data_IF_977409235570
#
_entry.id   IF_977409235570
#
_cell.length_a   1.000
_cell.length_b   1.000
_cell.length_c   1.000
_cell.angle_alpha   90.00
_cell.angle_beta   90.00
_cell.angle_gamma   90.00
#
_symmetry.space_group_name_H-M   'P 1'
#
loop_
_entity.id
_entity.type
_entity.pdbx_description
1 polymer ?
#
# COMPACT_ATOMS: atom_id res chain seq x y z
N UNK A 1 48.55 22.28 -15.55
CA UNK A 1 49.16 21.90 -16.70
C UNK A 1 47.98 21.09 -17.67
N UNK A 2 47.94 21.91 -18.29
CA UNK A 2 46.62 21.31 -19.13
C UNK A 2 47.10 20.55 -20.64
N UNK A 3 46.22 19.57 -20.80
CA UNK A 3 46.42 18.86 -21.61
C UNK A 3 45.27 18.75 -22.86
N UNK A 4 45.79 19.27 -23.85
CA UNK A 4 44.66 19.87 -24.76
C UNK A 4 43.49 19.05 -25.65
N UNK A 5 42.41 20.05 -25.62
CA UNK A 5 41.66 19.71 -26.94
C UNK A 5 42.24 19.09 -27.92
N UNK A 6 41.44 18.45 -28.57
CA UNK A 6 41.58 18.20 -30.06
C UNK A 6 39.93 17.60 -30.49
N UNK A 7 39.24 18.76 -31.60
CA UNK A 7 37.73 18.67 -32.07
C UNK A 7 38.17 17.83 -33.10
N UNK A 8 36.85 16.85 -33.32
CA UNK A 8 36.45 16.23 -34.70
C UNK A 8 35.34 15.92 -35.09
N UNK A 9 34.99 17.30 -35.62
CA UNK A 9 33.84 17.03 -36.11
C UNK A 9 33.89 16.19 -37.21
N UNK A 10 32.54 15.28 -37.63
CA UNK A 10 32.12 14.14 -38.96
C UNK A 10 31.02 14.22 -38.39
N UNK A 11 30.88 15.87 -39.37
CA UNK A 11 29.39 15.97 -40.05
C UNK A 11 28.95 14.96 -41.25
N UNK A 12 28.31 13.77 -40.43
CA UNK A 12 27.81 12.56 -41.46
C UNK A 12 26.51 12.63 -41.81
N UNK A 13 25.75 13.78 -42.30
CA UNK A 13 24.55 13.72 -42.99
C UNK A 13 24.51 12.17 -43.96
N UNK A 14 23.34 11.84 -43.21
CA UNK A 14 23.48 10.44 -44.15
C UNK A 14 21.60 10.42 -44.19
N UNK A 15 20.88 10.57 -45.24
CA UNK A 15 19.63 10.29 -46.25
C UNK A 15 19.07 10.12 -45.47
N UNK A 16 18.20 10.76 -45.94
CA UNK A 16 15.87 10.38 -45.12
C UNK A 16 15.61 9.53 -46.21
N UNK A 17 15.39 8.32 -45.81
CA UNK A 17 14.61 6.96 -45.90
C UNK A 17 13.51 6.91 -45.11
N UNK A 18 12.11 8.30 -45.35
CA UNK A 18 10.80 7.72 -45.03
C UNK A 18 10.20 6.54 -45.66
N UNK A 19 10.62 5.90 -45.22
CA UNK A 19 9.71 4.29 -45.05
C UNK A 19 8.05 4.61 -44.36
N UNK A 20 7.36 5.14 -44.81
CA UNK A 20 5.57 5.46 -44.83
C UNK A 20 5.50 4.07 -44.34
N UNK A 21 5.81 3.12 -43.19
CA UNK A 21 4.71 1.72 -42.93
C UNK A 21 3.25 2.15 -42.49
N UNK A 22 2.72 1.54 -43.44
CA UNK A 22 1.21 1.47 -42.92
C UNK A 22 0.76 1.06 -41.62
N UNK A 23 0.18 2.21 -40.91
CA UNK A 23 0.08 1.68 -39.51
C UNK A 23 -1.12 0.55 -39.70
N UNK A 24 -1.04 -0.56 -39.62
CA UNK A 24 -1.63 -1.53 -39.19
C UNK A 24 -2.61 -0.98 -37.93
N UNK A 25 -3.23 -0.53 -38.04
CA UNK A 25 -4.21 0.02 -37.11
C UNK A 25 -4.99 -1.36 -36.31
N UNK A 26 -4.64 -2.38 -35.67
CA UNK A 26 -5.03 -3.07 -34.74
C UNK A 26 -5.89 -2.83 -34.10
N UNK A 27 -7.17 -2.79 -34.31
CA UNK A 27 -8.36 -2.48 -33.53
C UNK A 27 -8.69 -3.71 -33.14
N UNK A 28 -7.37 -4.45 -31.95
CA UNK A 28 -7.94 -5.43 -31.20
C UNK A 28 -9.01 -4.86 -30.15
N UNK A 29 -9.70 -5.44 -30.52
CA UNK A 29 -11.37 -5.80 -29.97
C UNK A 29 -10.34 -6.47 -28.67
N UNK A 30 -9.06 -6.53 -27.99
CA UNK A 30 -9.02 -7.31 -26.90
C UNK A 30 -10.24 -7.28 -25.50
N UNK A 31 -11.06 -8.23 -25.65
CA UNK A 31 -11.71 -8.56 -25.03
C UNK A 31 -11.55 -8.10 -23.44
N UNK A 32 -12.18 -6.92 -22.92
CA UNK A 32 -11.57 -6.34 -21.92
C UNK A 32 -11.60 -7.87 -20.80
N UNK A 33 -10.49 -7.72 -20.04
CA UNK A 33 -10.32 -9.16 -18.96
C UNK A 33 -12.11 -8.20 -17.65
N UNK A 34 -12.63 -9.47 -17.97
CA UNK A 34 -13.71 -8.49 -15.95
C UNK A 34 -12.66 -7.92 -15.24
N UNK A 35 -12.97 -7.04 -14.45
CA UNK A 35 -12.33 -5.78 -13.85
C UNK A 35 -11.68 -6.47 -12.48
N UNK A 36 -10.76 -6.39 -12.18
CA UNK A 36 -10.30 -6.55 -11.25
C UNK A 36 -10.90 -5.97 -9.84
N UNK A 37 -10.93 -6.59 -8.47
CA UNK A 37 -11.53 -6.33 -7.21
C UNK A 37 -10.29 -5.39 -6.77
N UNK A 38 -11.31 -4.62 -5.71
CA UNK A 38 -10.65 -3.43 -5.14
C UNK A 38 -9.25 -4.27 -4.14
N UNK A 39 -9.54 -5.34 -3.62
CA UNK A 39 -8.71 -6.92 -2.64
C UNK A 39 -7.43 -7.01 -3.32
N UNK A 40 -8.07 -7.62 -5.04
CA UNK A 40 -6.89 -7.67 -5.82
C UNK A 40 -5.83 -6.79 -6.15
N UNK A 41 -6.17 -5.39 -6.42
CA UNK A 41 -5.35 -4.17 -6.44
C UNK A 41 -4.80 -3.64 -5.05
N UNK A 42 -5.11 -4.22 -4.47
CA UNK A 42 -5.02 -4.18 -2.88
C UNK A 42 -3.28 -4.58 -2.31
N UNK A 43 -3.62 -5.73 -2.86
CA UNK A 43 -2.29 -6.97 -2.90
C UNK A 43 -1.29 -7.15 -4.09
N UNK A 44 -1.91 -6.48 -5.01
CA UNK A 44 -0.99 -6.01 -6.53
C UNK A 44 -0.74 -4.50 -6.68
N UNK A 45 0.13 -4.04 -5.50
CA UNK A 45 1.11 -3.01 -5.80
C UNK A 45 1.32 -2.28 -6.98
N UNK A 46 2.14 -2.91 -7.73
CA UNK A 46 2.53 -2.31 -9.24
C UNK A 46 1.24 -2.08 -10.18
N UNK A 47 0.27 -3.39 -10.40
CA UNK A 47 -0.52 -3.28 -11.30
C UNK A 47 -1.48 -2.10 -10.60
N UNK A 48 -2.31 -2.03 -9.57
CA UNK A 48 -2.58 -0.68 -8.97
C UNK A 48 -2.21 0.38 -9.68
N UNK A 49 -0.63 0.72 -9.15
CA UNK A 49 0.42 2.10 -9.99
C UNK A 49 -0.05 2.64 -10.99
N UNK A 50 0.00 1.00 -12.29
CA UNK A 50 0.00 0.89 -13.28
C UNK A 50 -1.59 1.67 -13.89
N UNK A 51 -2.24 1.16 -13.57
CA UNK A 51 -4.04 1.36 -13.57
C UNK A 51 -4.36 2.42 -13.03
N UNK A 52 -3.72 3.22 -11.88
CA UNK A 52 -3.96 4.46 -11.76
C UNK A 52 -3.31 6.03 -12.60
N UNK A 53 -2.15 5.25 -13.00
CA UNK A 53 -1.71 6.07 -14.32
C UNK A 53 -2.21 6.28 -15.22
N UNK A 54 -2.68 4.63 -15.90
CA UNK A 54 -3.54 5.22 -17.11
C UNK A 54 -5.06 6.30 -16.92
N UNK A 55 -5.60 5.66 -15.24
CA UNK A 55 -6.86 6.40 -15.24
C UNK A 55 -6.48 8.14 -15.23
N UNK A 56 -5.58 8.42 -14.94
CA UNK A 56 -5.23 9.83 -14.51
C UNK A 56 -4.61 10.71 -15.59
N UNK A 57 -4.02 9.79 -16.57
CA UNK A 57 -3.41 10.38 -18.18
C UNK A 57 -5.08 10.73 -19.01
N UNK A 58 -6.23 9.70 -18.55
CA UNK A 58 -7.12 9.58 -19.51
C UNK A 58 -8.14 9.54 -18.62
N UNK A 59 -8.83 10.66 -17.60
CA UNK A 59 -9.62 11.16 -16.75
C UNK A 59 -11.42 10.83 -17.34
N UNK A 60 -11.34 11.75 -18.27
CA UNK A 60 -13.08 11.56 -19.26
C UNK A 60 -12.90 10.13 -19.81
N UNK A 61 -12.63 9.26 -19.97
CA UNK A 61 -12.88 7.91 -20.51
C UNK A 61 -13.18 7.53 -19.42
N UNK A 62 -11.96 7.60 -18.25
CA UNK A 62 -12.06 6.17 -17.58
C UNK A 62 -13.02 6.99 -16.26
N UNK A 63 -13.27 7.71 -15.91
CA UNK A 63 -13.61 8.13 -15.02
C UNK A 63 -14.55 7.54 -14.20
N UNK A 64 -15.73 6.29 -15.05
CA UNK A 64 -16.71 5.68 -14.65
C UNK A 64 -16.36 4.04 -14.94
N UNK A 65 -14.73 4.26 -15.30
CA UNK A 65 -14.42 2.66 -15.35
C UNK A 65 -13.62 1.70 -14.14
N UNK A 66 -14.80 0.70 -13.96
CA UNK A 66 -14.43 -0.39 -12.74
C UNK A 66 -13.01 -0.88 -12.17
N UNK A 67 -11.49 -0.52 -13.45
CA UNK A 67 -10.77 -0.69 -12.56
C UNK A 67 -9.84 -0.02 -11.92
N UNK A 68 -10.40 1.59 -12.46
CA UNK A 68 -10.25 3.10 -12.20
C UNK A 68 -10.40 2.85 -10.94
N UNK A 69 -12.38 3.36 -10.46
CA UNK A 69 -13.07 3.11 -9.27
C UNK A 69 -11.77 1.98 -8.08
N UNK A 70 -11.97 1.26 -8.93
CA UNK A 70 -11.12 -0.15 -7.91
C UNK A 70 -9.87 -0.14 -7.46
N UNK A 71 -8.98 0.16 -8.37
CA UNK A 71 -7.41 0.37 -8.27
C UNK A 71 -7.69 2.03 -6.83
N UNK A 72 -8.65 2.56 -7.17
CA UNK A 72 -8.45 3.89 -6.14
C UNK A 72 -8.89 3.48 -5.22
N UNK A 73 -9.73 2.87 -4.39
CA UNK A 73 -10.41 2.24 -3.47
C UNK A 73 -8.87 1.07 -2.98
N UNK A 74 -8.63 0.65 -3.65
CA UNK A 74 -7.49 -0.46 -3.28
C UNK A 74 -6.61 0.71 -2.36
N UNK A 75 -5.97 1.68 -2.56
CA UNK A 75 -5.02 2.37 -1.98
C UNK A 75 -5.35 2.89 -0.62
N UNK A 76 -6.95 2.86 -0.61
CA UNK A 76 -7.01 3.60 0.87
C UNK A 76 -7.24 1.78 1.77
N UNK A 77 -8.00 0.88 1.00
CA UNK A 77 -7.79 -0.41 1.89
C UNK A 77 -6.23 -0.88 2.15
N UNK A 78 -5.10 -0.69 1.39
CA UNK A 78 -3.66 -0.88 1.45
C UNK A 78 -3.34 -0.14 2.46
N UNK A 79 -3.54 1.06 2.54
CA UNK A 79 -3.78 2.54 3.77
C UNK A 79 -3.88 2.14 5.44
N UNK A 80 -5.04 1.50 5.40
CA UNK A 80 -5.98 1.20 5.97
C UNK A 80 -5.17 -0.30 6.62
N UNK A 81 -4.79 -1.48 6.28
CA UNK A 81 -4.28 -2.45 6.37
C UNK A 81 -2.93 -2.19 7.13
N UNK A 82 -2.10 -1.31 6.27
CA UNK A 82 -0.77 -1.08 6.72
C UNK A 82 -1.01 -0.06 8.74
N UNK A 83 -2.12 0.73 8.57
CA UNK A 83 -1.93 1.65 9.81
C UNK A 83 -2.65 0.25 10.32
N UNK A 84 -3.48 -0.81 10.15
CA UNK A 84 -4.22 -1.57 11.38
C UNK A 84 -2.26 -1.91 12.05
N UNK A 85 -1.66 -2.64 10.58
CA UNK A 85 -0.57 -3.47 11.18
C UNK A 85 0.70 -3.06 12.21
N UNK A 86 0.28 -1.52 11.94
CA UNK A 86 1.09 -0.64 12.81
C UNK A 86 0.88 -0.70 14.24
N UNK A 87 -0.42 -0.20 13.96
CA UNK A 87 -1.10 0.44 15.56
C UNK A 87 -1.57 -1.00 16.71
N UNK A 88 -0.80 -1.88 16.30
CA UNK A 88 -1.03 -3.09 17.33
C UNK A 88 -2.59 -3.50 17.22
N UNK A 89 -3.20 -4.65 18.60
CA UNK A 89 -4.37 -4.37 18.77
C UNK A 89 -5.11 -3.65 19.62
N UNK A 90 -6.71 -3.35 18.61
CA UNK A 90 -7.52 -2.00 19.53
C UNK A 90 -8.35 -2.47 20.37
N UNK A 91 -8.01 -3.85 20.45
CA UNK A 91 -9.27 -4.29 21.33
C UNK A 91 -8.98 -4.75 22.69
N UNK A 92 -9.39 -3.84 23.90
CA UNK A 92 -8.91 -4.45 25.01
C UNK A 92 -9.21 -5.55 25.55
N UNK A 93 -9.88 -6.63 25.26
CA UNK A 93 -9.83 -7.72 25.80
C UNK A 93 -9.08 -8.84 25.62
N UNK A 94 -8.40 -7.85 24.70
CA UNK A 94 -6.96 -8.92 23.72
C UNK A 94 -5.58 -8.75 24.93
N UNK A 95 -4.71 -9.46 25.54
CA UNK A 95 -3.55 -9.24 26.00
C UNK A 95 -2.56 -8.73 25.30
N UNK A 96 -3.04 -8.98 23.66
CA UNK A 96 -1.82 -8.12 23.18
C UNK A 96 -1.89 -6.42 22.96
N UNK A 97 -3.60 -5.69 23.41
CA UNK A 97 -3.66 -4.59 23.35
C UNK A 97 -3.08 -3.80 24.41
N UNK A 98 -2.85 -4.42 25.86
CA UNK A 98 -1.92 -4.14 26.55
C UNK A 98 -0.34 -4.40 26.76
N UNK A 99 -0.30 -5.24 25.81
CA UNK A 99 1.73 -5.13 25.64
C UNK A 99 1.91 -4.39 24.81
N UNK A 100 1.36 -3.92 23.59
CA UNK A 100 1.45 -2.72 22.67
C UNK A 100 1.94 -1.76 23.31
N UNK A 101 1.22 -0.97 24.52
CA UNK A 101 1.38 0.28 25.07
C UNK A 101 1.68 -0.37 26.85
N UNK A 102 2.99 -0.32 27.31
CA UNK A 102 3.21 -0.74 28.59
C UNK A 102 2.57 0.48 29.74
N UNK A 103 2.43 1.62 29.18
CA UNK A 103 2.61 2.40 30.07
C UNK A 103 1.09 2.66 30.31
N UNK A 104 0.22 2.64 29.52
CA UNK A 104 -1.42 2.06 29.76
C UNK A 104 -2.08 1.31 30.32
N UNK A 105 -1.21 -0.27 29.94
CA UNK A 105 -1.11 -1.15 30.75
C UNK A 105 -0.62 -0.84 32.65
N UNK A 106 0.51 -0.58 32.31
CA UNK A 106 1.04 -0.12 33.93
C UNK A 106 -0.23 0.81 34.52
N UNK A 107 -0.89 1.78 34.08
CA UNK A 107 -1.97 3.00 34.51
C UNK A 107 -3.11 1.98 34.92
N UNK A 108 -3.52 1.19 33.93
CA UNK A 108 -4.65 0.45 34.45
C UNK A 108 -4.61 -0.87 35.26
N UNK A 109 -3.31 -1.19 35.73
CA UNK A 109 -3.15 -1.54 36.97
C UNK A 109 -3.45 -1.46 37.95
N UNK A 110 -2.83 -0.49 38.53
CA UNK A 110 -3.00 0.67 38.94
C UNK A 110 -4.07 1.09 39.57
N UNK A 111 -4.78 1.31 38.69
CA UNK A 111 -6.52 0.97 38.88
C UNK A 111 -7.46 0.23 39.81
N UNK A 112 -7.21 -0.55 38.89
CA UNK A 112 -7.14 -2.55 39.54
C UNK A 112 -6.83 -2.76 40.77
N UNK A 113 -5.72 -2.25 41.00
CA UNK A 113 -4.70 -2.30 42.63
C UNK A 113 -6.47 -1.83 43.55
N UNK A 114 -6.91 -0.48 43.62
CA UNK A 114 -7.66 -0.08 44.04
C UNK A 114 -9.27 -0.13 44.19
N UNK A 115 -9.58 -0.76 42.69
CA UNK A 115 -11.09 -1.35 41.97
C UNK A 115 -10.76 -2.77 41.49
N UNK A 116 -11.13 -4.09 41.73
CA UNK A 116 -10.71 -4.89 41.26
C UNK A 116 -12.04 -4.93 40.49
N UNK A 117 -13.26 -4.67 40.72
CA UNK A 117 -14.47 -5.23 39.57
C UNK A 117 -14.29 -3.97 38.02
N UNK A 118 -13.32 -3.27 38.16
CA UNK A 118 -12.72 -3.06 36.97
C UNK A 118 -12.83 -3.36 35.51
N UNK A 119 -13.08 -3.33 34.44
CA UNK A 119 -13.55 -4.01 33.48
C UNK A 119 -11.55 -4.12 32.91
N UNK A 120 -11.42 -5.40 32.51
CA UNK A 120 -9.66 -5.88 31.54
C UNK A 120 -8.40 -5.75 32.79
N UNK A 121 -9.32 -6.12 34.21
CA UNK A 121 -8.10 -5.97 34.95
C UNK A 121 -7.37 -7.06 35.04
N UNK A 122 -8.21 -8.67 34.77
CA UNK A 122 -7.96 -9.95 34.67
C UNK A 122 -6.79 -9.90 33.27
N UNK A 123 -7.64 -9.29 31.80
CA UNK A 123 -6.78 -9.34 30.89
C UNK A 123 -5.60 -8.32 30.76
N UNK A 124 -5.76 -7.21 31.41
CA UNK A 124 -4.51 -6.71 31.76
C UNK A 124 -3.07 -7.13 32.32
N UNK A 125 -3.35 -7.76 33.71
CA UNK A 125 -2.63 -8.78 33.99
C UNK A 125 -2.35 -10.01 33.17
N UNK A 126 -3.21 -10.96 32.96
CA UNK A 126 -2.59 -12.00 31.72
C UNK A 126 -1.61 -11.24 31.11
N UNK A 127 -1.86 -9.93 30.48
CA UNK A 127 -0.46 -9.96 29.25
C UNK A 127 0.46 -9.74 30.20
N UNK A 128 1.20 -9.20 31.32
CA UNK A 128 2.10 -9.60 31.92
C UNK A 128 2.38 -10.96 32.10
N UNK A 129 1.92 -11.91 32.56
CA UNK A 129 2.08 -13.19 32.45
C UNK A 129 2.42 -13.68 31.64
N UNK A 130 2.01 -13.33 30.09
CA UNK A 130 2.01 -13.95 29.20
C UNK A 130 3.56 -13.28 28.69
N UNK A 131 4.19 -11.82 28.95
CA UNK A 131 5.38 -11.35 28.38
C UNK A 131 6.58 -12.32 29.56
N UNK A 132 5.84 -12.66 30.72
CA UNK A 132 6.90 -13.43 31.97
C UNK A 132 7.03 -14.46 31.36
N UNK A 133 6.16 -15.54 30.76
CA UNK A 133 6.47 -16.75 30.19
C UNK A 133 5.77 -17.54 31.23
N UNK A 134 4.58 -17.47 31.83
CA UNK A 134 3.78 -17.88 33.26
C UNK A 134 2.43 -18.11 32.48
N UNK A 135 2.27 -17.51 31.38
CA UNK A 135 0.76 -17.96 30.27
C UNK A 135 0.86 -18.02 29.10
N UNK A 136 -0.06 -18.40 28.31
CA UNK A 136 0.06 -18.52 26.61
C UNK A 136 -1.41 -17.95 26.24
#
# INVERSE_FOLDING_TARGET
MGTSCTVQAALAVSALMLAVSPAAAHAGTAARSSPKTVTWYADHRQERAQVQLACLDDPGHLLRDPDCINAHEASVEAALRQARARTGTLDPRQPAFWSDDPQNRRSKLLMCRRNPELQYCEVARRSLLIEAGKAR
#
